data_IF_297387873716
#
_entry.id   IF_297387873716
#
_cell.length_a   1.000
_cell.length_b   1.000
_cell.length_c   1.000
_cell.angle_alpha   90.00
_cell.angle_beta   90.00
_cell.angle_gamma   90.00
#
_symmetry.space_group_name_H-M   'P 1'
#
loop_
_entity.id
_entity.type
_entity.pdbx_description
1 polymer ?
#
# COMPACT_ATOMS: atom_id res chain seq x y z
N UNK A 1 25.93 -2.90 -6.92
CA UNK A 1 25.56 -1.40 -6.85
C UNK A 1 24.22 -1.85 -6.16
N UNK A 2 23.71 -1.78 -4.98
CA UNK A 2 22.58 -1.90 -4.57
C UNK A 2 21.84 -0.29 -4.68
N UNK A 3 20.81 -0.83 -5.20
CA UNK A 3 19.65 0.45 -5.77
C UNK A 3 19.16 1.11 -4.78
N UNK A 4 19.06 2.40 -4.81
CA UNK A 4 18.52 3.00 -3.33
C UNK A 4 16.74 3.02 -3.84
N UNK A 5 16.10 3.66 -2.74
CA UNK A 5 14.67 3.83 -3.34
C UNK A 5 14.79 5.40 -2.95
N UNK A 6 15.58 5.89 -2.79
CA UNK A 6 15.49 7.75 -3.52
C UNK A 6 16.24 7.98 -4.72
N UNK A 7 16.33 6.76 -5.55
CA UNK A 7 17.17 7.03 -6.67
C UNK A 7 15.30 7.30 -7.30
N UNK A 8 14.45 6.40 -7.09
CA UNK A 8 13.19 6.90 -7.75
C UNK A 8 12.97 8.45 -7.93
N UNK A 9 13.53 9.51 -6.86
CA UNK A 9 13.50 10.84 -7.23
C UNK A 9 14.13 11.71 -7.22
N UNK A 10 13.75 12.52 -7.82
CA UNK A 10 14.69 14.40 -8.24
C UNK A 10 15.84 14.20 -7.31
N UNK A 11 16.88 15.00 -8.02
CA UNK A 11 18.07 15.06 -6.84
C UNK A 11 17.50 16.45 -5.74
N UNK A 12 16.41 17.28 -6.35
CA UNK A 12 16.26 18.71 -5.66
C UNK A 12 15.24 18.16 -4.63
N UNK A 13 14.81 16.83 -4.66
CA UNK A 13 13.74 16.48 -3.39
C UNK A 13 13.93 16.66 -2.05
N UNK A 14 12.75 17.69 -1.93
CA UNK A 14 13.40 18.16 0.05
C UNK A 14 12.19 17.05 0.36
N UNK A 15 13.14 16.31 1.98
CA UNK A 15 12.63 15.76 2.45
C UNK A 15 11.50 16.71 3.68
N UNK A 16 10.52 16.22 3.90
CA UNK A 16 9.62 16.52 4.93
C UNK A 16 9.97 16.61 6.33
N UNK A 17 10.75 16.98 6.77
CA UNK A 17 11.55 16.90 8.26
C UNK A 17 9.63 16.33 9.35
N UNK A 18 8.88 16.60 9.25
CA UNK A 18 8.05 16.16 10.20
C UNK A 18 7.43 15.10 10.19
N UNK A 19 7.37 14.11 8.87
CA UNK A 19 7.12 13.34 7.95
C UNK A 19 8.13 12.58 8.63
N UNK A 20 9.62 12.67 8.65
CA UNK A 20 10.62 11.95 9.06
C UNK A 20 10.98 11.58 10.60
N UNK A 21 10.49 12.87 11.18
CA UNK A 21 10.56 12.48 12.37
C UNK A 21 9.91 11.84 13.03
N UNK A 22 8.38 11.46 12.91
CA UNK A 22 7.57 10.44 12.88
C UNK A 22 7.43 9.13 12.80
N UNK A 23 8.01 9.18 11.12
CA UNK A 23 8.78 7.93 10.92
C UNK A 23 9.85 7.34 11.88
N UNK A 24 10.71 7.75 11.94
CA UNK A 24 11.99 7.36 13.26
C UNK A 24 11.48 6.87 14.52
N UNK A 25 10.18 7.33 14.88
CA UNK A 25 9.69 7.58 16.38
C UNK A 25 8.76 6.04 16.20
N UNK A 26 8.23 5.68 14.70
CA UNK A 26 7.60 4.63 15.02
C UNK A 26 7.90 3.15 14.10
N UNK A 27 9.15 3.47 13.44
CA UNK A 27 10.08 2.22 12.79
C UNK A 27 10.78 1.37 13.46
N UNK A 28 10.79 0.09 13.07
CA UNK A 28 11.77 -0.92 13.29
C UNK A 28 12.39 -1.02 12.42
N UNK A 29 13.67 -1.69 12.48
CA UNK A 29 14.78 -2.10 11.44
C UNK A 29 14.27 -1.68 10.54
N UNK A 30 14.40 -0.25 10.02
CA UNK A 30 14.31 0.17 9.00
C UNK A 30 12.79 0.06 8.22
N UNK A 31 12.22 -0.22 8.66
CA UNK A 31 11.18 -0.87 8.41
C UNK A 31 9.69 -0.37 9.17
N UNK A 32 8.68 0.04 7.98
CA UNK A 32 7.22 0.41 8.59
C UNK A 32 5.93 -0.02 8.08
N UNK A 33 4.55 -0.31 8.86
CA UNK A 33 3.83 -1.14 8.99
C UNK A 33 3.11 -0.02 7.51
N UNK A 34 2.26 -0.62 6.70
CA UNK A 34 0.97 -0.02 6.29
C UNK A 34 0.20 0.80 7.11
N UNK A 35 -0.59 0.26 8.02
CA UNK A 35 -1.38 0.65 9.04
C UNK A 35 -0.93 1.63 9.41
N UNK A 36 0.34 1.38 10.09
CA UNK A 36 1.39 2.59 10.80
C UNK A 36 1.55 4.08 9.88
N UNK A 37 1.97 3.55 8.39
CA UNK A 37 2.46 4.69 8.04
C UNK A 37 0.77 5.80 7.41
N UNK A 38 -0.30 4.78 7.25
CA UNK A 38 -1.34 5.50 7.39
C UNK A 38 -2.28 6.68 8.48
N UNK A 39 -1.39 5.76 9.49
CA UNK A 39 -1.68 7.34 10.60
C UNK A 39 -1.20 8.08 11.33
N UNK A 40 0.04 7.88 10.44
CA UNK A 40 1.27 9.05 10.66
C UNK A 40 0.47 9.99 9.24
N UNK A 41 0.16 9.54 7.96
CA UNK A 41 -0.33 9.95 7.15
C UNK A 41 -1.17 11.00 7.54
N UNK A 42 -2.32 10.55 8.58
CA UNK A 42 -3.83 11.05 9.33
C UNK A 42 -3.32 11.94 9.92
N UNK A 43 -2.68 11.71 10.77
CA UNK A 43 -2.14 12.41 12.21
C UNK A 43 -1.41 13.78 11.76
N UNK A 44 -0.90 13.80 10.54
CA UNK A 44 0.25 15.07 10.13
C UNK A 44 -0.93 15.80 8.91
N UNK A 45 -2.12 15.36 8.44
CA UNK A 45 -3.17 15.91 7.53
C UNK A 45 -2.25 15.51 5.86
N UNK A 46 -1.66 14.74 5.87
CA UNK A 46 -0.50 14.94 4.45
C UNK A 46 -0.88 13.45 3.95
N UNK A 47 -0.55 13.95 2.90
CA UNK A 47 -1.02 12.81 1.77
C UNK A 47 -0.06 11.34 1.50
N UNK A 48 -0.81 10.24 1.78
CA UNK A 48 -0.23 8.73 1.60
C UNK A 48 1.07 8.95 1.19
N UNK A 49 0.98 9.48 -0.55
CA UNK A 49 2.07 8.96 -1.07
C UNK A 49 2.98 10.22 -0.89
N UNK A 50 2.55 11.09 -0.37
CA UNK A 50 4.20 12.36 0.47
C UNK A 50 4.52 11.35 1.92
N UNK A 51 3.92 10.52 2.49
CA UNK A 51 4.65 9.70 3.51
C UNK A 51 5.30 8.19 2.60
N UNK A 52 5.34 7.98 1.90
CA UNK A 52 5.65 6.90 1.07
C UNK A 52 7.21 7.75 0.16
N UNK A 53 7.32 8.58 -0.29
CA UNK A 53 8.13 9.41 -0.61
C UNK A 53 9.30 9.43 0.09
N UNK A 54 8.71 9.89 1.17
CA UNK A 54 9.55 10.53 2.53
C UNK A 54 10.35 8.78 2.88
N UNK A 55 9.27 7.66 2.81
CA UNK A 55 10.24 6.14 2.85
C UNK A 55 10.97 6.14 2.32
N UNK A 56 11.27 6.55 0.93
CA UNK A 56 11.56 6.35 -0.05
C UNK A 56 13.00 7.06 -0.34
N UNK A 57 13.17 8.20 0.10
CA UNK A 57 14.18 8.85 0.26
C UNK A 57 15.08 8.60 1.49
N UNK A 58 14.31 8.36 2.55
CA UNK A 58 15.22 7.18 3.97
C UNK A 58 15.57 6.10 3.39
N UNK A 59 15.52 5.56 2.49
CA UNK A 59 15.63 4.13 2.50
C UNK A 59 15.06 2.93 3.16
N UNK A 60 14.16 3.28 3.80
CA UNK A 60 12.89 2.62 4.74
C UNK A 60 12.01 1.85 3.89
N UNK A 61 11.38 1.10 4.26
CA UNK A 61 10.87 -0.16 3.48
C UNK A 61 9.43 -0.97 4.19
N UNK A 62 8.27 -0.36 3.76
CA UNK A 62 7.32 -1.03 3.76
C UNK A 62 6.89 -2.17 4.31
N UNK A 63 6.29 -2.72 5.42
CA UNK A 63 5.98 -4.01 5.75
C UNK A 63 4.79 -4.38 6.28
N UNK A 64 3.95 -5.25 5.86
CA UNK A 64 2.81 -5.84 6.57
C UNK A 64 1.64 -4.93 5.95
N UNK A 65 1.51 -5.20 4.18
CA UNK A 65 0.75 -4.55 3.71
C UNK A 65 -0.76 -4.42 4.20
N UNK A 66 -1.69 -3.50 4.00
CA UNK A 66 -3.30 -4.33 4.98
C UNK A 66 -3.73 -4.73 4.00
N UNK A 67 -3.86 -5.16 2.64
CA UNK A 67 -4.42 -5.80 1.55
C UNK A 67 -3.66 -7.10 1.47
N UNK A 68 -2.82 -7.67 2.54
CA UNK A 68 -1.80 -8.81 2.01
C UNK A 68 -0.71 -8.74 1.15
N UNK A 69 -0.40 -8.09 0.46
CA UNK A 69 0.27 -8.31 -1.17
C UNK A 69 2.04 -7.83 -0.88
N UNK A 70 2.25 -7.46 -0.07
CA UNK A 70 3.31 -7.54 0.30
C UNK A 70 3.95 -7.25 1.45
N UNK A 71 5.07 -7.62 1.89
CA UNK A 71 5.98 -6.94 3.41
C UNK A 71 5.66 -8.02 4.43
N UNK A 72 5.13 -9.45 4.39
CA UNK A 72 5.01 -10.50 5.20
C UNK A 72 6.48 -11.09 5.05
N UNK A 73 6.31 -12.53 5.89
CA UNK A 73 7.79 -13.60 6.15
C UNK A 73 6.38 -14.76 6.90
N UNK A 74 7.24 -15.97 6.24
CA UNK A 74 8.14 -16.10 5.54
C UNK A 74 7.65 -16.09 4.04
N UNK A 75 6.38 -16.21 3.69
CA UNK A 75 5.92 -15.57 2.50
C UNK A 75 6.33 -14.01 2.36
N UNK A 76 6.14 -13.74 0.74
CA UNK A 76 6.17 -12.37 0.60
C UNK A 76 5.05 -11.85 0.54
N UNK A 77 3.62 -12.58 0.42
CA UNK A 77 2.28 -12.12 0.58
C UNK A 77 1.29 -13.25 1.55
N UNK A 78 0.24 -12.58 1.56
CA UNK A 78 -0.65 -13.52 2.32
C UNK A 78 -1.88 -13.85 1.88
N UNK A 79 -2.25 -13.07 0.46
CA UNK A 79 -3.29 -13.12 -0.09
C UNK A 79 -3.43 -14.61 -0.60
N UNK A 80 -4.55 -15.00 -0.84
CA UNK A 80 -5.35 -16.34 -1.59
C UNK A 80 -6.36 -16.08 -2.42
N UNK A 81 -5.98 -16.69 -3.77
CA UNK A 81 -7.06 -17.02 -4.69
C UNK A 81 -8.29 -17.32 -4.36
N UNK A 82 -9.14 -16.63 -4.22
CA UNK A 82 -10.71 -16.54 -3.72
C UNK A 82 -11.65 -16.12 -5.04
N UNK A 83 -13.08 -17.00 -5.39
CA UNK A 83 -14.09 -16.57 -5.59
C UNK A 83 -14.98 -15.61 -5.22
N UNK A 84 -14.60 -14.42 -5.13
CA UNK A 84 -15.57 -13.87 -4.72
C UNK A 84 -17.18 -13.97 -5.16
N UNK A 85 -18.26 -13.05 -4.29
CA UNK A 85 -19.73 -12.77 -4.16
C UNK A 85 -19.89 -12.43 -5.54
N UNK A 86 -21.00 -12.63 -6.59
CA UNK A 86 -21.36 -11.73 -7.36
C UNK A 86 -20.92 -10.27 -7.65
N UNK A 87 -21.53 -9.86 -6.53
CA UNK A 87 -21.74 -8.00 -6.49
C UNK A 87 -20.43 -7.62 -5.87
N UNK A 88 -19.55 -8.48 -5.38
CA UNK A 88 -18.04 -7.60 -5.39
C UNK A 88 -17.33 -8.22 -5.99
N UNK A 89 -17.50 -9.23 -7.14
CA UNK A 89 -16.78 -9.28 -8.58
C UNK A 89 -17.35 -8.23 -9.85
N UNK A 90 -18.54 -8.21 -9.73
CA UNK A 90 -19.39 -6.69 -10.44
C UNK A 90 -18.45 -4.99 -10.27
N UNK A 91 -18.36 -4.90 -8.67
CA UNK A 91 -17.70 -3.91 -8.25
C UNK A 91 -16.35 -3.76 -8.63
N UNK A 92 -15.37 -4.92 -8.62
CA UNK A 92 -13.84 -4.89 -8.59
C UNK A 92 -13.97 -5.04 -10.50
N UNK A 93 -14.58 -5.65 -11.50
CA UNK A 93 -14.56 -5.35 -12.87
C UNK A 93 -15.11 -3.63 -12.94
N UNK A 94 -16.14 -3.40 -12.89
CA UNK A 94 -16.49 -2.18 -13.08
C UNK A 94 -15.34 -1.14 -12.63
N UNK A 95 -14.62 -2.04 -11.49
CA UNK A 95 -13.45 -0.34 -10.84
C UNK A 95 -12.37 -0.46 -11.29
N UNK A 96 -12.41 -1.81 -12.37
CA UNK A 96 -11.03 -2.13 -12.94
C UNK A 96 -10.62 -1.57 -14.06
N UNK A 97 -9.11 -1.44 -14.48
CA UNK A 97 -8.98 -1.12 -16.32
C UNK A 97 -8.26 -1.40 -16.55
N UNK A 98 -8.04 -2.31 -17.71
CA UNK A 98 -6.79 -3.06 -18.09
C UNK A 98 -5.99 -4.03 -17.04
N UNK A 99 -7.34 -4.98 -16.34
CA UNK A 99 -7.10 -5.60 -15.29
C UNK A 99 -6.57 -5.18 -14.19
N UNK A 100 -6.36 -4.40 -13.88
CA UNK A 100 -5.92 -3.25 -12.53
C UNK A 100 -6.54 -2.77 -12.11
N UNK A 101 -6.64 -2.06 -10.75
CA UNK A 101 -7.59 -1.69 -9.59
C UNK A 101 -6.18 -1.08 -8.65
N UNK A 102 -6.63 0.40 -7.99
CA UNK A 102 -5.69 0.80 -7.29
C UNK A 102 -6.06 0.46 -6.08
N UNK A 103 -5.20 0.96 -4.76
CA UNK A 103 -5.43 0.30 -3.74
C UNK A 103 -6.08 0.80 -2.88
N UNK A 104 -6.57 2.56 -3.26
CA UNK A 104 -7.57 3.11 -3.60
C UNK A 104 -8.60 2.53 -3.22
N UNK A 105 -9.23 2.74 -4.35
CA UNK A 105 -10.34 1.67 -5.08
C UNK A 105 -10.67 0.63 -4.32
N UNK A 106 -9.55 -0.22 -4.38
CA UNK A 106 -9.87 -1.35 -3.83
C UNK A 106 -10.13 -1.62 -2.18
N UNK A 107 -9.87 -0.26 -1.20
CA UNK A 107 -10.44 -0.47 -0.01
C UNK A 107 -11.63 0.19 -0.02
N UNK A 108 -11.99 1.34 -1.13
CA UNK A 108 -13.39 1.76 -1.21
C UNK A 108 -13.97 0.60 -1.37
N UNK A 109 -13.91 0.02 -2.26
CA UNK A 109 -14.53 -1.02 -2.01
C UNK A 109 -15.25 -2.29 -0.94
N UNK A 110 -14.21 -2.69 -0.33
CA UNK A 110 -13.85 -3.14 0.79
C UNK A 110 -14.79 -2.45 2.17
N UNK A 111 -15.00 -1.20 2.07
CA UNK A 111 -15.32 -0.15 2.46
C UNK A 111 -16.93 -0.12 2.58
N UNK A 112 -17.53 0.10 1.08
CA UNK A 112 -18.68 -0.11 0.67
C UNK A 112 -19.59 -1.33 1.06
N UNK A 113 -18.99 -2.40 1.15
CA UNK A 113 -19.46 -3.72 1.39
C UNK A 113 -19.08 -4.10 2.83
N UNK A 114 -18.77 -3.57 3.60
CA UNK A 114 -18.29 -3.81 4.85
C UNK A 114 -17.39 -5.18 5.12
N UNK A 115 -16.66 -5.25 4.52
CA UNK A 115 -15.76 -6.87 4.29
C UNK A 115 -14.08 -5.89 3.97
N UNK A 116 -13.33 -6.87 4.85
CA UNK A 116 -11.94 -6.93 5.59
C UNK A 116 -11.27 -6.64 3.99
N UNK A 117 -10.57 -5.60 3.89
CA UNK A 117 -9.46 -5.16 2.84
C UNK A 117 -9.07 -6.66 2.44
N UNK A 118 -8.22 -7.49 2.55
CA UNK A 118 -7.79 -8.12 2.42
C UNK A 118 -8.79 -9.46 1.66
N UNK A 119 -10.03 -9.60 1.89
CA UNK A 119 -11.03 -10.33 1.21
C UNK A 119 -11.10 -9.52 -0.63
N UNK A 120 -10.92 -8.18 -0.63
CA UNK A 120 -10.89 -7.79 -1.99
C UNK A 120 -9.08 -7.92 -2.99
N UNK A 121 -8.24 -8.58 -2.22
CA UNK A 121 -7.24 -8.63 -2.93
C UNK A 121 -7.43 -10.17 -3.31
N UNK A 122 -8.28 -11.45 -1.81
CA UNK A 122 -8.22 -12.81 -2.24
C UNK A 122 -9.11 -12.79 -3.48
N UNK A 123 -9.94 -11.50 -3.88
CA UNK A 123 -11.36 -11.75 -4.55
C UNK A 123 -10.09 -11.41 -6.14
N UNK A 124 -9.07 -9.97 -6.04
CA UNK A 124 -8.48 -9.94 -6.88
C UNK A 124 -7.50 -11.00 -7.25
N UNK A 125 -6.38 -11.38 -6.46
CA UNK A 125 -5.78 -12.42 -6.82
C UNK A 125 -6.39 -13.91 -7.82
N UNK A 126 -7.84 -14.35 -7.38
CA UNK A 126 -8.62 -15.13 -7.69
C UNK A 126 -9.23 -14.46 -9.42
N UNK A 127 -9.38 -13.39 -9.96
CA UNK A 127 -10.04 -12.82 -10.57
C UNK A 127 -8.67 -12.74 -11.61
N UNK A 128 -7.50 -12.58 -11.39
CA UNK A 128 -5.83 -11.82 -12.10
C UNK A 128 -6.26 -10.63 -11.94
N UNK A 129 -6.91 -9.80 -11.56
CA UNK A 129 -6.65 -8.73 -11.59
C UNK A 129 -5.59 -8.33 -10.35
N UNK A 130 -4.82 -7.23 -10.85
CA UNK A 130 -3.55 -6.54 -10.42
C UNK A 130 -4.06 -5.58 -9.68
N UNK A 131 -3.74 -5.13 -7.98
CA UNK A 131 -3.99 -3.93 -7.13
C UNK A 131 -2.64 -3.14 -7.61
N UNK A 132 -2.64 -2.25 -8.62
CA UNK A 132 -1.72 -0.90 -8.28
C UNK A 132 -2.16 0.35 -9.29
N UNK A 133 -2.06 1.54 -8.71
CA UNK A 133 -0.76 1.83 -7.76
C UNK A 133 -0.99 1.92 -6.30
N UNK A 134 -0.16 1.87 -5.84
CA UNK A 134 -0.42 1.64 -4.22
C UNK A 134 -0.38 3.05 -3.52
N UNK A 135 -1.29 3.27 -2.78
CA UNK A 135 -1.70 4.88 -2.00
C UNK A 135 -0.37 5.66 -1.51
N UNK A 136 0.86 4.48 -0.95
CA UNK A 136 2.06 5.10 -0.04
C UNK A 136 3.07 5.25 -1.13
N UNK A 137 3.45 4.46 -2.37
CA UNK A 137 4.08 3.96 -3.39
C UNK A 137 5.46 3.72 -2.99
N UNK A 138 5.62 3.13 -2.02
CA UNK A 138 6.55 2.70 -1.21
C UNK A 138 7.05 1.44 -1.34
N UNK A 139 7.85 0.71 -1.79
CA UNK A 139 8.72 -0.69 -1.70
C UNK A 139 9.85 -0.89 -2.60
#
# INVERSE_FOLDING_TARGET
MQKKFSDKHGKDTVLNECIRDEILKAAQDNRLSCVIAFQIAEKLGVLPSELGKTLDLMDFRLNQCQMGLFGYSPDKKIVKAEEPAPEIREAILSASEDGRISCNTAWDIAARFNIPKITVSNACEGMKIRIKPCQLGAF
#
